data_IF_769357896926
#
_entry.id   IF_769357896926
#
_cell.length_a   1.000
_cell.length_b   1.000
_cell.length_c   1.000
_cell.angle_alpha   90.00
_cell.angle_beta   90.00
_cell.angle_gamma   90.00
#
_symmetry.space_group_name_H-M   'P 1'
#
loop_
_entity.id
_entity.type
_entity.pdbx_description
1 polymer ?
#
# COMPACT_ATOMS: atom_id res chain seq x y z
N UNK A 1 6.73 9.95 8.93
CA UNK A 1 5.40 10.21 9.02
C UNK A 1 5.55 8.35 9.03
N UNK A 2 4.42 7.65 9.79
CA UNK A 2 4.18 6.26 9.74
C UNK A 2 3.38 6.07 8.73
N UNK A 3 3.79 4.88 7.95
CA UNK A 3 3.18 4.33 6.52
C UNK A 3 1.72 4.04 6.80
N UNK A 4 0.98 4.40 5.64
CA UNK A 4 -0.60 4.51 5.93
C UNK A 4 -0.51 2.97 6.44
N UNK A 5 -1.86 2.90 7.97
CA UNK A 5 -2.17 1.30 8.16
C UNK A 5 -3.60 1.08 8.10
N UNK A 6 -4.49 1.62 7.07
CA UNK A 6 -5.93 1.40 7.07
C UNK A 6 -6.10 0.92 5.35
N UNK A 7 -5.19 0.34 4.69
CA UNK A 7 -5.42 -0.23 3.29
C UNK A 7 -5.41 -1.40 3.57
N UNK A 8 -6.52 -1.83 2.85
CA UNK A 8 -7.67 -3.43 3.32
C UNK A 8 -6.63 -4.03 1.94
N UNK A 9 -6.54 -5.02 2.95
CA UNK A 9 -5.61 -6.09 1.44
C UNK A 9 -6.47 -7.45 1.38
N UNK A 10 -7.21 -8.24 2.35
CA UNK A 10 -7.68 -9.07 2.19
C UNK A 10 -8.77 -9.54 3.28
N UNK A 11 -9.69 -10.30 3.19
CA UNK A 11 -10.46 -10.90 4.43
C UNK A 11 -10.49 -12.13 4.16
N UNK A 12 -10.33 -12.66 5.62
CA UNK A 12 -10.31 -14.63 5.24
C UNK A 12 -11.82 -15.20 5.18
N UNK A 13 -11.93 -15.86 4.46
CA UNK A 13 -13.13 -16.86 4.85
C UNK A 13 -12.79 -18.33 4.89
N UNK A 14 -12.89 -18.85 6.29
CA UNK A 14 -12.88 -20.29 6.44
C UNK A 14 -13.60 -20.60 5.96
N UNK A 15 -13.27 -22.00 5.42
CA UNK A 15 -14.20 -23.41 5.18
C UNK A 15 -13.88 -24.45 6.13
N UNK A 16 -15.10 -25.30 5.99
CA UNK A 16 -15.16 -26.64 6.91
C UNK A 16 -13.69 -27.47 6.32
N UNK A 17 -13.12 -28.22 7.15
CA UNK A 17 -11.28 -29.10 7.08
C UNK A 17 -11.73 -29.64 6.05
N UNK A 18 -11.12 -29.95 4.87
CA UNK A 18 -10.70 -31.07 3.55
C UNK A 18 -12.25 -30.27 2.67
N UNK A 19 -12.67 -29.01 3.39
CA UNK A 19 -14.10 -28.43 2.24
C UNK A 19 -13.68 -27.44 1.37
N UNK A 20 -12.63 -26.98 0.81
CA UNK A 20 -11.80 -25.84 -0.13
C UNK A 20 -12.89 -26.30 -1.60
N UNK A 21 -13.33 -27.38 -2.18
CA UNK A 21 -13.30 -27.22 -3.22
C UNK A 21 -15.07 -27.12 -3.43
N UNK A 22 -15.55 -27.45 -2.09
CA UNK A 22 -17.18 -27.15 -1.90
C UNK A 22 -17.11 -25.73 -2.02
N UNK A 23 -16.18 -24.48 -1.54
CA UNK A 23 -16.09 -23.38 -1.47
C UNK A 23 -16.06 -22.42 -2.71
N UNK A 24 -15.00 -23.52 -3.18
CA UNK A 24 -15.27 -22.65 -4.63
C UNK A 24 -16.17 -22.77 -5.15
N UNK A 25 -16.89 -23.90 -5.25
CA UNK A 25 -18.10 -24.33 -5.97
C UNK A 25 -19.12 -23.08 -5.86
N UNK A 26 -19.32 -23.14 -4.10
CA UNK A 26 -20.59 -21.65 -3.54
C UNK A 26 -20.20 -20.15 -4.20
N UNK A 27 -18.67 -20.19 -4.09
CA UNK A 27 -18.44 -18.77 -4.22
C UNK A 27 -18.60 -18.40 -5.55
N UNK A 28 -18.39 -19.19 -6.45
CA UNK A 28 -18.89 -19.24 -8.27
C UNK A 28 -19.98 -19.57 -8.21
N UNK A 29 -20.81 -20.19 -7.78
CA UNK A 29 -22.26 -19.98 -8.09
C UNK A 29 -22.88 -18.57 -7.57
N UNK A 30 -22.14 -18.06 -6.62
CA UNK A 30 -22.75 -16.33 -6.54
C UNK A 30 -22.08 -15.43 -7.07
N UNK A 31 -21.50 -15.85 -8.71
CA UNK A 31 -21.00 -15.46 -9.83
C UNK A 31 -19.39 -14.75 -9.29
N UNK A 32 -18.59 -14.87 -8.57
CA UNK A 32 -17.47 -14.61 -8.34
C UNK A 32 -16.55 -15.49 -9.32
N UNK A 33 -15.44 -15.15 -9.57
CA UNK A 33 -14.26 -15.83 -10.10
C UNK A 33 -13.49 -16.36 -9.11
N UNK A 34 -13.13 -17.45 -8.88
CA UNK A 34 -12.54 -17.74 -8.06
C UNK A 34 -11.17 -18.97 -8.76
N UNK A 35 -9.85 -17.95 -8.31
CA UNK A 35 -8.83 -18.96 -8.64
C UNK A 35 -7.98 -19.78 -7.73
N UNK A 36 -7.17 -20.71 -8.24
CA UNK A 36 -6.66 -21.79 -7.26
C UNK A 36 -5.29 -20.91 -6.44
N UNK A 37 -5.39 -20.91 -5.41
CA UNK A 37 -4.31 -20.40 -4.72
C UNK A 37 -2.97 -21.12 -4.57
N UNK A 38 -3.18 -22.35 -3.56
CA UNK A 38 -1.92 -23.35 -3.35
C UNK A 38 -2.43 -23.79 -1.85
N UNK A 39 -1.12 -24.65 -1.54
CA UNK A 39 -0.85 -25.05 -0.19
C UNK A 39 0.04 -24.00 0.82
N UNK A 40 -0.62 -23.52 1.82
CA UNK A 40 0.49 -22.53 2.68
C UNK A 40 1.85 -23.53 3.33
N UNK A 41 2.68 -22.90 3.93
CA UNK A 41 4.15 -23.24 3.94
C UNK A 41 3.57 -24.24 5.53
N UNK A 42 4.22 -25.26 5.37
CA UNK A 42 3.76 -26.05 6.54
C UNK A 42 2.84 -27.07 6.38
N UNK A 43 2.01 -27.55 5.05
CA UNK A 43 1.25 -27.93 4.03
C UNK A 43 -0.07 -28.17 5.49
N UNK A 44 -0.30 -27.47 6.15
CA UNK A 44 -1.81 -27.55 6.96
C UNK A 44 -3.40 -26.77 6.59
N UNK A 45 -3.26 -25.89 5.72
CA UNK A 45 -3.81 -25.03 5.14
C UNK A 45 -3.75 -24.92 3.72
N UNK A 46 -4.64 -25.10 2.63
CA UNK A 46 -4.59 -24.48 1.11
C UNK A 46 -5.86 -23.42 1.15
N UNK A 47 -5.53 -22.81 0.44
CA UNK A 47 -6.37 -21.45 -0.02
C UNK A 47 -6.91 -21.74 -1.79
N UNK A 48 -8.04 -20.68 -1.99
CA UNK A 48 -8.37 -19.90 -2.88
C UNK A 48 -8.49 -18.23 -2.96
N UNK A 49 -8.49 -18.17 -3.81
CA UNK A 49 -8.54 -16.42 -3.97
C UNK A 49 -9.78 -15.69 -4.80
N UNK A 50 -10.57 -15.17 -4.40
CA UNK A 50 -11.41 -13.82 -5.40
C UNK A 50 -10.77 -12.34 -5.27
N UNK A 51 -10.04 -12.60 -6.13
CA UNK A 51 -9.48 -11.00 -6.34
C UNK A 51 -10.73 -9.78 -7.08
N UNK A 52 -10.47 -8.48 -6.28
CA UNK A 52 -11.21 -7.94 -6.85
C UNK A 52 -10.86 -6.76 -7.67
N UNK A 53 -11.51 -5.76 -8.38
CA UNK A 53 -10.60 -4.63 -9.20
C UNK A 53 -10.11 -3.37 -8.61
N UNK A 54 -10.39 -3.63 -7.28
CA UNK A 54 -9.91 -2.51 -6.21
C UNK A 54 -8.49 -3.07 -5.38
N UNK A 55 -7.95 -3.80 -6.17
CA UNK A 55 -7.30 -5.07 -5.27
C UNK A 55 -6.91 -5.68 -4.20
N UNK A 56 -8.24 -5.54 -3.55
CA UNK A 56 -8.31 -6.26 -2.51
C UNK A 56 -8.59 -7.65 -2.66
N UNK A 57 -8.72 -9.13 -2.18
CA UNK A 57 -8.81 -9.97 -2.66
C UNK A 57 -9.76 -10.97 -1.25
N UNK A 58 -10.76 -11.91 -1.20
CA UNK A 58 -11.00 -12.79 -0.35
C UNK A 58 -10.03 -13.96 -0.58
N UNK A 59 -9.82 -14.21 0.18
CA UNK A 59 -9.22 -16.01 0.98
C UNK A 59 -10.00 -16.50 1.17
N UNK A 60 -10.45 -17.68 0.60
CA UNK A 60 -11.04 -18.71 0.50
C UNK A 60 -9.97 -20.30 1.31
N UNK A 61 -9.87 -20.20 2.36
CA UNK A 61 -8.99 -21.15 3.70
C UNK A 61 -9.73 -22.00 3.92
N UNK A 62 -9.12 -23.11 4.21
CA UNK A 62 -9.35 -24.45 4.44
C UNK A 62 -8.42 -25.53 5.41
N UNK A 63 -8.38 -26.05 6.61
CA UNK A 63 -7.22 -26.72 6.96
C UNK A 63 -7.61 -28.35 6.10
N UNK A 64 -6.89 -29.03 5.98
CA UNK A 64 -6.61 -30.28 4.83
C UNK A 64 -6.91 -31.25 5.84
N UNK A 65 -6.74 -31.14 7.27
CA UNK A 65 -7.57 -32.15 8.28
C UNK A 65 -8.10 -30.88 9.25
N UNK A 66 -9.09 -31.98 10.25
CA UNK A 66 -9.86 -30.93 11.45
C UNK A 66 -8.70 -30.76 12.47
N UNK A 67 -8.27 -29.57 12.84
CA UNK A 67 -7.56 -29.09 13.81
C UNK A 67 -7.61 -30.13 15.21
N UNK A 68 -6.59 -30.95 15.71
CA UNK A 68 -6.82 -31.63 16.71
C UNK A 68 -7.06 -30.87 17.92
N UNK A 69 -7.28 -31.54 18.85
CA UNK A 69 -7.76 -31.01 20.79
C UNK A 69 -6.67 -31.31 21.60
N UNK A 70 -5.65 -30.82 21.65
CA UNK A 70 -5.20 -29.28 21.99
C UNK A 70 -4.45 -29.45 20.36
N UNK A 71 -4.32 -28.10 19.69
CA UNK A 71 -3.82 -27.69 18.37
C UNK A 71 -2.31 -29.06 17.92
N UNK A 72 -2.43 -28.80 16.79
CA UNK A 72 -1.25 -29.79 16.27
C UNK A 72 -0.16 -28.51 15.70
N UNK A 73 -0.71 -27.81 16.20
CA UNK A 73 -0.04 -25.92 15.53
C UNK A 73 -0.28 -24.93 16.38
N UNK A 74 0.54 -23.84 16.88
CA UNK A 74 0.30 -22.91 16.92
C UNK A 74 -0.62 -21.91 15.93
N UNK A 75 -1.28 -22.37 14.92
CA UNK A 75 -1.92 -21.88 14.02
C UNK A 75 -2.64 -21.25 14.50
N UNK A 76 -3.31 -19.61 15.06
CA UNK A 76 -4.39 -19.05 15.84
C UNK A 76 -5.47 -19.18 14.83
N UNK A 77 -5.82 -19.47 14.04
CA UNK A 77 -7.03 -19.88 13.15
C UNK A 77 -7.82 -21.44 13.54
N UNK A 78 -6.87 -22.19 14.45
CA UNK A 78 -7.35 -23.60 14.49
C UNK A 78 -8.37 -23.68 15.09
N UNK A 79 -8.87 -22.67 16.20
CA UNK A 79 -10.11 -22.44 17.24
C UNK A 79 -10.83 -21.74 16.32
N UNK A 80 -11.11 -21.53 14.92
CA UNK A 80 -12.33 -20.13 14.50
C UNK A 80 -13.04 -21.49 14.21
N UNK A 81 -14.64 -20.92 14.05
CA UNK A 81 -15.13 -21.96 13.45
C UNK A 81 -15.52 -21.05 12.16
N UNK A 82 -15.91 -22.28 11.19
CA UNK A 82 -15.85 -21.72 9.70
C UNK A 82 -16.97 -20.33 9.13
N UNK A 83 -16.48 -19.32 8.25
CA UNK A 83 -17.30 -18.57 8.22
C UNK A 83 -16.15 -17.34 8.00
N UNK A 84 -16.29 -16.10 7.96
CA UNK A 84 -15.53 -14.62 8.15
C UNK A 84 -14.64 -15.24 9.23
N UNK A 85 -13.39 -15.29 9.49
CA UNK A 85 -12.59 -15.46 10.73
C UNK A 85 -11.88 -14.08 10.71
N UNK A 86 -11.07 -13.66 10.33
CA UNK A 86 -9.99 -12.29 10.05
C UNK A 86 -10.38 -11.82 9.32
N UNK A 87 -9.34 -9.95 9.25
CA UNK A 87 -9.26 -9.49 7.68
C UNK A 87 -8.10 -8.90 7.76
N UNK A 88 -6.79 -8.03 6.73
CA UNK A 88 -5.38 -7.76 6.91
C UNK A 88 -5.42 -6.19 6.50
N UNK A 89 -4.70 -5.98 6.75
CA UNK A 89 -4.49 -4.39 5.66
C UNK A 89 -3.15 -4.96 5.43
N UNK A 90 -2.42 -3.87 4.45
CA UNK A 90 -1.47 -3.85 3.95
C UNK A 90 -0.41 -3.49 4.76
N UNK A 91 0.68 -4.42 4.94
CA UNK A 91 2.04 -3.95 5.50
C UNK A 91 2.96 -3.42 4.96
N UNK A 92 3.44 -2.03 5.00
CA UNK A 92 3.96 -1.80 4.27
C UNK A 92 5.66 -1.12 4.73
N UNK A 93 5.33 -1.85 6.19
CA UNK A 93 7.01 -1.70 6.93
C UNK A 93 6.94 -3.02 7.76
N UNK A 94 8.59 -2.67 8.10
CA UNK A 94 8.89 -4.22 8.81
C UNK A 94 8.54 -4.13 10.58
N UNK A 95 8.60 -2.63 10.63
CA UNK A 95 8.05 -2.41 12.18
C UNK A 95 6.60 -1.39 12.53
N UNK A 96 6.00 -2.82 11.88
CA UNK A 96 4.17 -2.62 12.11
C UNK A 96 3.74 -2.30 13.21
N UNK A 97 4.49 -3.54 14.18
CA UNK A 97 4.88 -3.42 15.81
C UNK A 97 4.71 -2.79 16.34
N UNK A 98 6.06 -2.32 16.05
CA UNK A 98 6.14 -0.60 16.94
C UNK A 98 5.41 0.64 16.39
N UNK A 99 5.01 0.75 15.28
CA UNK A 99 4.21 1.77 14.81
C UNK A 99 3.19 1.60 15.87
N UNK A 100 2.31 1.19 15.91
CA UNK A 100 1.12 0.87 16.86
C UNK A 100 0.91 0.57 17.95
N UNK A 101 2.43 0.12 18.46
CA UNK A 101 2.98 0.06 20.36
C UNK A 101 3.13 1.77 19.98
N UNK A 102 3.80 2.71 19.56
CA UNK A 102 3.87 4.03 19.81
C UNK A 102 2.47 4.96 19.75
N UNK A 103 1.64 4.71 18.67
CA UNK A 103 0.16 5.10 18.87
C UNK A 103 -0.37 4.60 20.42
N UNK A 104 -0.30 3.27 20.58
CA UNK A 104 -1.39 3.23 21.67
C UNK A 104 -0.47 3.55 23.10
N UNK A 105 0.54 3.87 23.56
CA UNK A 105 1.25 4.71 24.07
C UNK A 105 0.43 5.71 25.11
N UNK A 106 -0.17 6.59 23.80
CA UNK A 106 -1.37 7.69 24.18
C UNK A 106 -2.38 7.62 24.12
N UNK A 107 -3.04 6.53 23.25
CA UNK A 107 -4.71 6.30 23.26
C UNK A 107 -4.78 5.14 24.60
N UNK A 108 -3.97 4.65 25.07
CA UNK A 108 -3.83 3.45 25.67
C UNK A 108 -5.33 2.29 25.74
N UNK A 109 -5.54 1.50 24.38
CA UNK A 109 -6.78 1.18 23.69
C UNK A 109 -6.32 -0.69 24.25
N UNK A 110 -5.21 -0.81 24.57
CA UNK A 110 -4.69 -2.45 25.03
C UNK A 110 -3.80 -3.15 23.95
N UNK A 111 -3.99 -2.65 23.02
CA UNK A 111 -4.12 -3.58 21.56
C UNK A 111 -2.46 -3.79 21.57
N UNK A 112 -2.04 -4.76 21.46
CA UNK A 112 -0.04 -4.77 21.31
C UNK A 112 -0.55 -6.15 19.50
N UNK A 113 0.50 -5.92 19.37
CA UNK A 113 1.05 -6.76 17.88
C UNK A 113 2.54 -7.75 18.66
N UNK A 114 2.60 -9.00 17.53
CA UNK A 114 3.68 -9.83 17.56
C UNK A 114 4.67 -9.22 16.75
N UNK A 115 5.72 -9.12 16.80
CA UNK A 115 6.85 -9.05 15.73
C UNK A 115 6.60 -9.94 14.28
N UNK A 116 6.95 -9.15 13.47
CA UNK A 116 6.57 -9.85 11.85
C UNK A 116 6.97 -11.16 11.86
N UNK A 117 6.24 -12.42 11.27
CA UNK A 117 6.82 -13.70 10.55
C UNK A 117 6.68 -13.93 9.54
N UNK A 118 7.65 -14.37 8.77
CA UNK A 118 7.47 -14.87 7.58
C UNK A 118 6.62 -15.88 6.88
N UNK A 119 6.29 -16.00 6.20
CA UNK A 119 5.74 -17.11 5.86
C UNK A 119 5.38 -16.99 4.08
N UNK A 120 4.68 -18.20 3.67
CA UNK A 120 4.39 -18.39 2.21
C UNK A 120 3.51 -19.57 1.46
N UNK A 121 3.40 -19.85 0.25
CA UNK A 121 3.02 -20.87 -0.11
C UNK A 121 3.70 -20.72 -1.78
N UNK A 122 3.08 -21.83 -2.08
CA UNK A 122 3.55 -22.49 -3.72
C UNK A 122 2.35 -22.07 -4.39
N UNK A 123 2.33 -21.28 -5.76
CA UNK A 123 1.31 -20.89 -6.53
C UNK A 123 1.02 -22.46 -7.04
N UNK A 124 -0.33 -22.84 -7.02
CA UNK A 124 -1.21 -23.95 -7.89
C UNK A 124 -0.30 -23.99 -9.45
N UNK A 125 -0.68 -22.86 -10.01
CA UNK A 125 -0.64 -23.04 -11.35
C UNK A 125 0.91 -22.94 -11.95
N UNK A 126 1.89 -22.58 -11.26
CA UNK A 126 3.78 -22.11 -11.97
C UNK A 126 4.52 -23.06 -10.94
N UNK A 127 4.05 -23.32 -9.83
CA UNK A 127 5.06 -23.78 -8.78
C UNK A 127 5.78 -22.64 -8.20
N UNK A 128 5.75 -21.20 -8.96
CA UNK A 128 6.51 -19.89 -7.72
C UNK A 128 5.98 -20.02 -6.49
N UNK A 129 7.23 -19.41 -5.62
CA UNK A 129 6.68 -19.65 -4.07
C UNK A 129 7.08 -18.19 -4.03
N UNK A 130 6.17 -17.71 -3.21
CA UNK A 130 5.75 -16.57 -2.83
C UNK A 130 5.81 -16.35 -1.59
N UNK A 131 6.71 -15.26 -0.89
CA UNK A 131 6.76 -14.58 0.87
C UNK A 131 6.36 -13.57 1.20
N UNK A 132 5.93 -13.81 2.37
CA UNK A 132 4.97 -12.65 3.16
C UNK A 132 5.59 -12.85 4.68
N UNK A 133 5.68 -11.53 5.14
CA UNK A 133 5.64 -11.41 6.20
C UNK A 133 3.99 -10.70 7.15
N UNK A 134 3.57 -11.86 7.72
CA UNK A 134 2.72 -11.02 8.64
C UNK A 134 2.40 -10.67 9.88
N UNK A 135 2.23 -9.35 10.93
CA UNK A 135 2.18 -8.78 11.80
C UNK A 135 0.90 -9.15 12.65
N UNK A 136 0.58 -9.86 13.83
CA UNK A 136 -0.85 -10.20 13.64
C UNK A 136 -0.61 -9.36 15.63
N UNK A 137 -2.21 -9.38 16.14
CA UNK A 137 -2.38 -9.03 17.12
C UNK A 137 -2.35 -10.24 18.42
N UNK A 138 -1.65 -9.97 19.50
CA UNK A 138 -1.44 -10.58 20.22
C UNK A 138 -2.75 -11.11 21.17
N UNK A 139 -2.51 -12.79 21.63
CA UNK A 139 -3.34 -13.10 22.05
C UNK A 139 -3.88 -12.11 23.49
N UNK A 140 -5.39 -11.89 23.49
CA UNK A 140 -5.87 -11.41 24.52
C UNK A 140 -5.93 -9.37 24.23
N UNK A 141 -4.97 -9.22 23.37
CA UNK A 141 -4.94 -7.79 22.97
C UNK A 141 -5.38 -7.51 21.98
N UNK A 142 -6.43 -8.00 21.40
CA UNK A 142 -7.06 -7.61 20.07
C UNK A 142 -7.52 -8.42 19.04
N UNK A 143 -6.70 -9.41 19.51
CA UNK A 143 -7.25 -10.95 18.44
C UNK A 143 -8.48 -11.35 18.12
N UNK A 144 -9.01 -11.48 16.97
CA UNK A 144 -10.28 -11.53 17.15
C UNK A 144 -11.36 -10.28 16.29
N UNK A 145 -11.04 -8.97 16.66
CA UNK A 145 -11.20 -7.91 16.46
C UNK A 145 -9.93 -6.64 15.69
N UNK A 146 -9.05 -7.06 15.98
CA UNK A 146 -8.20 -5.98 15.23
C UNK A 146 -7.71 -6.55 13.74
N UNK A 147 -7.11 -6.33 12.90
CA UNK A 147 -6.46 -6.55 11.41
C UNK A 147 -5.39 -7.23 11.83
N UNK A 148 -4.58 -8.22 10.98
CA UNK A 148 -2.98 -8.29 10.82
C UNK A 148 -3.09 -7.59 9.62
N UNK A 149 -1.18 -7.72 9.81
CA UNK A 149 -0.93 -6.77 8.37
C UNK A 149 -0.01 -7.96 7.70
N UNK A 150 -0.16 -7.98 6.37
CA UNK A 150 0.21 -8.50 5.25
C UNK A 150 1.62 -7.78 4.82
N UNK A 151 2.47 -8.09 4.33
CA UNK A 151 3.76 -7.38 3.85
C UNK A 151 4.24 -8.01 2.44
N UNK A 152 3.99 -7.99 1.34
CA UNK A 152 4.46 -8.62 0.53
C UNK A 152 6.42 -8.60 0.72
N UNK A 153 6.71 -10.29 0.64
CA UNK A 153 8.32 -10.07 0.30
C UNK A 153 8.41 -10.42 -1.05
N UNK A 154 7.71 -10.47 -1.74
CA UNK A 154 7.74 -11.18 -3.39
C UNK A 154 7.19 -10.29 -4.17
N UNK A 155 7.12 -9.87 -5.12
CA UNK A 155 6.27 -9.11 -6.24
C UNK A 155 4.33 -9.90 -5.84
N UNK A 156 3.92 -8.54 -5.25
CA UNK A 156 2.33 -8.83 -5.30
C UNK A 156 1.84 -9.05 -5.61
N UNK A 157 1.50 -9.07 -7.52
CA UNK A 157 0.90 -9.74 -8.45
C UNK A 157 1.28 -10.98 -8.76
N UNK A 158 2.51 -11.80 -7.81
CA UNK A 158 2.70 -12.68 -7.86
C UNK A 158 1.80 -13.48 -6.91
N UNK A 159 1.38 -12.70 -5.72
CA UNK A 159 0.76 -13.25 -4.61
C UNK A 159 -0.81 -12.98 -4.91
N UNK A 160 -1.42 -12.20 -5.44
CA UNK A 160 -2.86 -11.95 -5.70
C UNK A 160 -3.02 -11.52 -7.37
N UNK A 161 -3.75 -12.30 -7.84
CA UNK A 161 -4.40 -12.79 -9.51
C UNK A 161 -4.77 -11.20 -9.81
N UNK A 162 -4.32 -10.79 -11.17
CA UNK A 162 -5.02 -9.58 -11.58
C UNK A 162 -6.73 -9.82 -11.63
N UNK A 163 -7.16 -8.79 -11.61
CA UNK A 163 -8.65 -9.02 -11.23
C UNK A 163 -9.61 -7.29 -12.15
N UNK A 164 -10.17 -7.52 -13.21
CA UNK A 164 -10.56 -5.94 -13.87
C UNK A 164 -12.01 -6.07 -13.56
N UNK A 165 -12.66 -5.04 -13.88
CA UNK A 165 -14.46 -4.46 -13.61
C UNK A 165 -15.28 -5.50 -13.99
N UNK A 166 -14.79 -6.68 -15.15
CA UNK A 166 -15.60 -7.32 -15.93
C UNK A 166 -15.22 -8.67 -14.91
N UNK A 167 -14.67 -9.06 -14.05
CA UNK A 167 -13.95 -9.89 -14.12
C UNK A 167 -15.17 -11.05 -13.20
N UNK A 168 -15.70 -10.70 -12.68
CA UNK A 168 -16.91 -11.19 -11.81
C UNK A 168 -18.03 -11.22 -12.86
N UNK A 169 -19.17 -12.25 -12.74
CA UNK A 169 -20.35 -12.38 -13.40
C UNK A 169 -21.37 -11.84 -12.22
N UNK A 170 -21.18 -11.80 -10.94
CA UNK A 170 -22.02 -10.75 -10.34
C UNK A 170 -21.30 -9.40 -10.01
N UNK A 171 -20.77 -8.93 -10.90
CA UNK A 171 -20.30 -7.35 -11.26
C UNK A 171 -20.11 -6.63 -10.20
N UNK A 172 -19.16 -7.76 -9.09
CA UNK A 172 -18.36 -7.44 -8.17
C UNK A 172 -17.27 -6.27 -8.21
N UNK A 173 -17.10 -5.52 -7.65
CA UNK A 173 -15.83 -4.30 -8.02
C UNK A 173 -15.25 -4.50 -7.04
N UNK A 174 -14.94 -4.64 -5.66
CA UNK A 174 -14.71 -4.01 -4.65
C UNK A 174 -15.37 -4.44 -3.50
N UNK A 175 -14.97 -3.64 -2.20
CA UNK A 175 -15.02 -4.06 -0.86
C UNK A 175 -16.21 -2.90 -0.64
N UNK A 176 -17.32 -2.70 -0.18
CA UNK A 176 -18.45 -2.17 -0.11
C UNK A 176 -17.93 -1.42 1.91
N UNK A 177 -18.23 -2.66 2.41
CA UNK A 177 -18.03 -2.63 3.82
C UNK A 177 -17.41 -4.38 4.53
N UNK A 178 -17.00 -3.89 6.08
CA UNK A 178 -16.77 -5.57 6.93
C UNK A 178 -17.97 -4.79 8.33
N UNK A 179 -18.49 -5.44 8.42
CA UNK A 179 -19.29 -5.15 9.90
C UNK A 179 -18.56 -5.78 10.66
N UNK A 180 -18.11 -5.79 11.90
CA UNK A 180 -17.44 -6.19 13.24
C UNK A 180 -18.84 -6.41 14.51
N UNK A 181 -19.03 -7.47 14.71
CA UNK A 181 -19.75 -7.10 16.05
C UNK A 181 -19.39 -7.71 17.10
N UNK A 182 -19.00 -7.22 18.30
CA UNK A 182 -18.70 -7.41 19.39
C UNK A 182 -19.85 -7.07 20.87
N UNK A 183 -18.86 -7.87 21.57
CA UNK A 183 -19.76 -7.52 22.78
C UNK A 183 -19.67 -5.98 23.25
N UNK A 184 -21.17 -5.95 23.87
CA UNK A 184 -21.60 -4.59 23.65
C UNK A 184 -20.61 -4.02 24.80
N UNK A 185 -19.87 -4.80 26.12
CA UNK A 185 -18.72 -4.02 26.79
C UNK A 185 -17.98 -4.30 26.60
N UNK A 186 -17.56 -4.93 25.20
CA UNK A 186 -16.00 -4.53 24.60
C UNK A 186 -15.90 -3.11 23.69
N UNK A 187 -17.75 -2.93 22.97
CA UNK A 187 -17.37 -1.37 22.26
C UNK A 187 -16.51 -0.85 22.36
N UNK A 188 -16.29 0.24 23.38
CA UNK A 188 -15.62 1.07 23.47
C UNK A 188 -13.92 0.63 23.33
N UNK A 189 -13.67 -0.21 24.09
CA UNK A 189 -12.14 -1.19 23.75
C UNK A 189 -12.13 -1.22 22.38
N UNK A 190 -13.04 -2.03 21.82
CA UNK A 190 -12.07 -2.46 20.39
C UNK A 190 -12.69 -1.08 19.21
N UNK A 191 -13.73 -0.21 19.60
CA UNK A 191 -13.20 0.92 19.31
C UNK A 191 -12.14 1.73 19.18
N UNK A 192 -11.23 1.60 20.21
CA UNK A 192 -10.04 2.66 20.45
C UNK A 192 -9.13 2.15 20.12
N UNK A 193 -9.09 0.54 19.87
CA UNK A 193 -7.94 -0.50 19.38
C UNK A 193 -7.72 -0.42 17.68
N UNK A 194 -9.44 -0.04 17.32
CA UNK A 194 -9.43 0.02 15.71
C UNK A 194 -8.58 1.48 15.49
N UNK A 195 -9.04 2.49 16.27
CA UNK A 195 -8.71 3.91 16.09
C UNK A 195 -7.05 4.25 16.39
N UNK A 196 -6.47 2.84 16.82
CA UNK A 196 -5.02 3.12 17.31
C UNK A 196 -4.46 1.97 15.89
N UNK A 197 -4.97 1.42 15.82
CA UNK A 197 -4.34 0.51 14.05
C UNK A 197 -4.73 1.37 13.15
N UNK A 198 -5.58 1.64 12.63
CA UNK A 198 -6.12 2.59 11.72
C UNK A 198 -5.48 3.86 11.71
N UNK A 199 -4.92 4.76 12.20
CA UNK A 199 -4.52 5.79 13.11
C UNK A 199 -5.51 6.94 12.52
N UNK A 200 -7.17 6.70 13.02
CA UNK A 200 -7.90 7.25 12.61
C UNK A 200 -9.13 7.48 13.29
N UNK A 201 -9.66 7.99 13.76
CA UNK A 201 -10.95 8.27 14.77
C UNK A 201 -12.23 7.78 13.71
N UNK A 202 -13.22 7.12 14.42
CA UNK A 202 -14.46 6.52 13.93
C UNK A 202 -15.26 7.65 13.75
N UNK A 203 -16.38 7.82 12.63
CA UNK A 203 -17.62 8.54 13.17
C UNK A 203 -18.66 8.57 13.79
N UNK A 204 -19.66 9.33 13.78
CA UNK A 204 -20.67 9.16 15.27
C UNK A 204 -21.39 7.76 14.95
N UNK A 205 -21.13 6.98 14.06
CA UNK A 205 -21.69 5.79 13.41
C UNK A 205 -20.54 4.24 13.91
N UNK A 206 -19.56 4.72 14.63
CA UNK A 206 -18.73 3.67 14.44
C UNK A 206 -17.92 3.33 13.42
N UNK A 207 -18.35 4.04 12.21
CA UNK A 207 -17.10 3.67 11.13
C UNK A 207 -16.37 4.31 10.67
N UNK A 208 -14.86 3.56 10.22
CA UNK A 208 -13.89 4.31 9.62
C UNK A 208 -13.74 3.86 7.80
N UNK A 209 -13.12 4.71 7.11
CA UNK A 209 -12.93 4.52 5.84
C UNK A 209 -11.37 3.79 5.87
N UNK A 210 -11.58 2.82 4.87
CA UNK A 210 -10.33 2.00 4.34
C UNK A 210 -10.05 2.30 3.17
N UNK A 211 -8.50 2.42 3.04
CA UNK A 211 -8.18 2.87 1.33
C UNK A 211 -8.09 0.98 0.82
N UNK A 212 -7.78 0.89 0.03
CA UNK A 212 -8.12 -0.17 -1.02
C UNK A 212 -6.51 0.08 -1.82
N UNK A 213 -5.81 -0.81 -2.22
CA UNK A 213 -4.74 -1.38 -3.12
C UNK A 213 -4.90 -0.57 -4.70
N UNK A 214 -5.91 -0.65 -5.22
CA UNK A 214 -6.03 0.18 -6.79
C UNK A 214 -7.45 0.44 -6.58
N UNK A 215 -7.78 1.82 -6.92
CA UNK A 215 -8.88 2.42 -6.82
C UNK A 215 -9.16 3.21 -5.95
N UNK A 216 -10.13 3.96 -6.24
CA UNK A 216 -10.89 4.93 -5.27
C UNK A 216 -12.31 4.97 -5.44
N UNK A 217 -12.77 4.31 -4.25
CA UNK A 217 -14.56 4.16 -4.35
C UNK A 217 -14.94 5.19 -3.44
N UNK A 218 -16.14 6.06 -3.94
CA UNK A 218 -16.75 6.48 -3.09
C UNK A 218 -18.11 6.37 -3.34
N UNK A 219 -18.88 5.82 -2.31
CA UNK A 219 -17.79 5.66 -1.03
C UNK A 219 -16.48 4.71 -0.51
N UNK A 220 -15.78 5.33 0.15
CA UNK A 220 -14.79 4.09 0.40
C UNK A 220 -15.01 3.01 1.39
N UNK A 221 -14.55 2.00 0.89
CA UNK A 221 -14.82 0.62 1.47
C UNK A 221 -15.20 0.91 3.50
N UNK A 222 -15.94 1.27 4.30
CA UNK A 222 -16.34 1.28 5.69
C UNK A 222 -15.67 -0.36 6.48
N UNK A 223 -15.10 -0.22 7.11
CA UNK A 223 -15.62 -1.09 8.82
C UNK A 223 -16.22 -0.15 9.76
N UNK A 224 -17.33 -1.40 10.16
CA UNK A 224 -18.32 -0.74 11.27
C UNK A 224 -18.09 -1.78 12.43
N UNK A 225 -17.91 -1.22 13.36
CA UNK A 225 -18.00 -1.96 15.00
C UNK A 225 -19.08 -1.69 15.58
N UNK A 226 -20.03 -2.76 15.56
CA UNK A 226 -21.39 -2.92 16.32
C UNK A 226 -21.32 -4.02 17.75
N UNK A 227 -21.70 -3.00 18.53
CA UNK A 227 -21.75 -3.81 20.15
C UNK A 227 -23.69 -4.40 19.81
N UNK A 228 -23.38 -5.46 20.73
CA UNK A 228 -24.32 -6.43 20.94
C UNK A 228 -23.94 -7.10 22.59
N UNK A 229 -25.44 -7.82 22.91
CA UNK A 229 -25.75 -8.18 24.02
C UNK A 229 -25.09 -9.62 24.24
N UNK A 230 -25.26 -10.01 23.13
CA UNK A 230 -25.07 -11.98 23.46
C UNK A 230 -23.52 -12.30 21.94
N UNK A 231 -22.98 -11.24 21.62
CA UNK A 231 -21.82 -11.83 20.54
C UNK A 231 -21.08 -12.29 20.75
N UNK A 232 -20.58 -13.49 20.17
CA UNK A 232 -18.81 -13.57 20.17
C UNK A 232 -18.16 -12.37 18.73
N UNK A 233 -16.85 -12.04 19.03
CA UNK A 233 -16.59 -11.11 18.12
C UNK A 233 -15.74 -11.81 17.04
N UNK A 234 -16.73 -11.06 15.92
CA UNK A 234 -16.36 -11.37 14.77
C UNK A 234 -16.91 -10.86 13.83
N UNK A 235 -16.18 -10.95 12.22
CA UNK A 235 -17.19 -10.40 10.89
C UNK A 235 -18.76 -11.10 10.73
N UNK A 236 -19.50 -10.38 11.22
CA UNK A 236 -21.07 -10.77 10.51
C UNK A 236 -21.36 -10.61 9.32
N UNK A 237 -20.58 -9.21 8.52
CA UNK A 237 -21.34 -9.61 6.77
C UNK A 237 -20.23 -8.67 6.42
N UNK A 238 -20.36 -9.20 4.98
CA UNK A 238 -18.96 -8.25 4.44
C UNK A 238 -19.80 -8.22 2.94
N UNK A 239 -19.81 -6.21 2.71
CA UNK A 239 -20.31 -6.08 1.94
C UNK A 239 -19.75 -5.62 0.30
N UNK A 240 -20.16 -5.89 -0.80
CA UNK A 240 -19.34 -6.22 -2.17
C UNK A 240 -19.93 -5.01 -3.10
N UNK A 241 -19.26 -3.85 -3.51
CA UNK A 241 -19.85 -2.70 -4.76
C UNK A 241 -19.98 -3.83 -5.93
N UNK A 242 -21.28 -3.65 -6.18
CA UNK A 242 -21.68 -4.17 -7.79
C UNK A 242 -22.12 -2.93 -8.74
N UNK A 243 -21.74 -3.25 -10.02
CA UNK A 243 -22.40 -2.74 -11.08
C UNK A 243 -24.27 -2.78 -11.15
N UNK A 244 -24.15 -4.17 -11.03
CA UNK A 244 -26.11 -3.98 -11.20
C UNK A 244 -26.65 -4.61 -9.72
N UNK A 245 -27.26 -4.79 -9.31
CA UNK A 245 -28.00 -5.51 -8.43
C UNK A 245 -28.15 -6.97 -8.65
N UNK A 246 -27.45 -7.73 -7.42
CA UNK A 246 -27.40 -8.98 -7.38
C UNK A 246 -27.73 -9.88 -6.68
N UNK A 247 -29.01 -11.01 -6.65
CA UNK A 247 -29.60 -11.40 -5.24
C UNK A 247 -28.61 -12.91 -5.58
N UNK A 248 -28.20 -12.72 -4.29
CA UNK A 248 -27.40 -14.23 -3.62
C UNK A 248 -27.46 -14.28 -2.11
N UNK A 249 -28.08 -15.00 -0.72
CA UNK A 249 -27.33 -15.35 0.02
C UNK A 249 -25.85 -16.43 -0.13
N UNK A 250 -24.86 -15.73 0.59
CA UNK A 250 -23.42 -16.82 0.56
C UNK A 250 -23.23 -18.10 1.74
N UNK A 251 -24.38 -17.63 2.63
CA UNK A 251 -24.01 -18.18 4.02
C UNK A 251 -23.89 -19.40 3.86
N UNK A 252 -25.02 -20.11 3.87
CA UNK A 252 -25.03 -21.55 4.39
C UNK A 252 -25.23 -20.92 5.89
N UNK A 253 -25.22 -20.09 6.67
CA UNK A 253 -24.82 -20.46 7.96
C UNK A 253 -23.36 -19.67 8.28
N UNK A 254 -22.64 -19.24 7.44
CA UNK A 254 -21.21 -19.18 7.80
C UNK A 254 -20.45 -17.68 7.00
N UNK A 255 -21.88 -16.93 7.40
CA UNK A 255 -21.43 -15.69 7.67
C UNK A 255 -21.75 -14.35 6.40
N UNK A 256 -22.71 -13.46 6.53
CA UNK A 256 -23.10 -12.60 5.54
C UNK A 256 -22.82 -12.17 4.42
N UNK A 257 -23.27 -11.92 2.81
CA UNK A 257 -22.69 -11.45 1.92
C UNK A 257 -23.39 -10.64 1.62
N UNK A 258 -23.01 -9.45 1.02
CA UNK A 258 -24.18 -8.45 0.70
C UNK A 258 -23.79 -7.46 -0.43
N UNK A 259 -24.36 -7.41 -1.58
CA UNK A 259 -24.18 -6.69 -3.44
C UNK A 259 -24.64 -5.10 -2.99
N UNK A 260 -24.08 -4.08 -3.15
CA UNK A 260 -24.03 -2.90 -2.63
C UNK A 260 -24.12 -2.60 -4.17
N UNK A 261 -25.02 -1.80 -4.89
CA UNK A 261 -25.06 -1.27 -6.15
C UNK A 261 -24.06 0.07 -5.91
N UNK A 262 -23.13 0.17 -7.03
CA UNK A 262 -22.54 1.59 -6.72
C UNK A 262 -22.61 1.90 -8.37
N UNK A 263 -23.34 3.45 -8.57
CA UNK A 263 -23.34 3.57 -9.76
C UNK A 263 -21.78 4.22 -10.48
N UNK A 264 -21.63 3.37 -11.46
CA UNK A 264 -20.27 3.87 -12.16
C UNK A 264 -19.26 5.23 -11.93
N UNK A 265 -20.37 5.81 -11.76
CA UNK A 265 -20.18 7.49 -11.41
C UNK A 265 -19.19 7.67 -10.37
N UNK A 266 -19.09 6.69 -9.42
CA UNK A 266 -19.14 6.70 -8.23
C UNK A 266 -18.05 5.90 -7.98
N UNK A 267 -17.42 5.05 -9.00
CA UNK A 267 -15.86 4.73 -8.61
C UNK A 267 -15.26 5.06 -9.69
N UNK A 268 -14.13 5.84 -9.32
CA UNK A 268 -12.99 6.49 -9.29
C UNK A 268 -12.01 5.18 -9.78
N UNK A 269 -12.01 4.58 -11.20
CA UNK A 269 -10.94 4.30 -12.00
C UNK A 269 -9.38 4.24 -11.54
N UNK A 270 -9.31 5.52 -10.85
CA UNK A 270 -7.72 5.59 -10.68
C UNK A 270 -7.21 4.88 -9.81
N UNK A 271 -6.14 4.51 -10.21
CA UNK A 271 -4.95 3.13 -9.63
C UNK A 271 -4.19 3.74 -8.93
N UNK A 272 -3.02 2.97 -8.17
CA UNK A 272 -2.76 2.64 -7.02
C UNK A 272 -2.07 4.17 -6.55
N UNK A 273 -2.39 4.52 -5.23
CA UNK A 273 -1.91 5.91 -4.68
C UNK A 273 -0.62 6.72 -5.42
N UNK A 274 -0.65 7.43 -5.51
CA UNK A 274 0.18 8.90 -6.25
C UNK A 274 0.49 9.74 -5.43
N UNK A 275 0.00 9.76 -4.25
CA UNK A 275 0.48 10.93 -3.30
C UNK A 275 1.38 10.31 -2.28
N UNK A 276 1.79 9.36 -2.51
CA UNK A 276 3.25 8.88 -1.66
C UNK A 276 4.21 9.99 -2.01
N UNK A 277 5.13 10.41 -1.10
CA UNK A 277 5.97 11.59 -1.78
C UNK A 277 7.74 10.08 -1.48
N UNK A 278 8.27 10.23 -2.29
CA UNK A 278 9.09 9.04 -2.37
C UNK A 278 10.49 10.05 -2.19
N UNK A 279 11.41 11.56 -2.79
CA UNK A 279 12.19 12.05 -2.47
C UNK A 279 12.06 13.24 -3.40
N UNK A 280 12.60 13.92 -2.50
CA UNK A 280 13.37 15.70 -3.10
C UNK A 280 14.59 15.72 -3.37
N UNK A 281 14.97 16.59 -4.12
CA UNK A 281 16.27 17.01 -5.55
C UNK A 281 16.49 18.22 -5.27
N UNK A 282 17.60 17.89 -4.24
CA UNK A 282 18.51 19.34 -4.09
C UNK A 282 20.04 18.94 -5.36
N UNK A 283 19.82 19.98 -6.20
CA UNK A 283 21.04 20.10 -7.08
C UNK A 283 22.18 20.90 -6.77
N UNK A 284 23.54 20.42 -6.70
CA UNK A 284 24.37 20.49 -6.20
C UNK A 284 25.02 21.57 -7.42
N UNK A 285 26.38 22.90 -7.62
CA UNK A 285 27.11 23.32 -8.59
C UNK A 285 27.49 21.44 -9.18
N UNK A 286 28.07 21.65 -10.59
CA UNK A 286 28.66 20.37 -11.22
C UNK A 286 29.81 20.20 -10.86
N UNK A 287 30.19 18.98 -10.33
CA UNK A 287 31.58 18.24 -9.84
C UNK A 287 31.77 18.41 -8.22
N UNK A 288 30.58 19.08 -7.82
CA UNK A 288 30.76 19.79 -6.55
C UNK A 288 29.87 18.68 -5.31
N UNK A 289 29.33 17.50 -5.76
CA UNK A 289 29.05 16.56 -4.91
C UNK A 289 29.24 16.51 -3.65
N UNK A 290 30.62 16.30 -3.47
CA UNK A 290 31.39 16.33 -1.72
C UNK A 290 31.00 17.32 -0.79
N UNK A 291 31.35 18.58 -1.60
CA UNK A 291 30.95 19.61 -0.80
C UNK A 291 29.46 19.82 -0.37
N UNK A 292 28.64 19.21 -1.29
CA UNK A 292 26.83 19.37 -0.39
C UNK A 292 27.29 18.28 0.35
N UNK A 293 27.52 17.43 0.52
CA UNK A 293 27.75 15.96 1.00
C UNK A 293 28.17 16.84 2.64
N UNK A 294 29.45 17.26 2.63
CA UNK A 294 29.98 17.61 3.60
C UNK A 294 29.27 19.32 4.29
N UNK A 295 28.52 19.74 3.17
CA UNK A 295 27.56 20.83 3.77
C UNK A 295 26.11 19.98 4.80
N UNK A 296 25.94 19.19 4.43
CA UNK A 296 24.53 18.53 4.67
C UNK A 296 24.94 17.73 5.69
N UNK A 297 25.79 17.22 5.98
CA UNK A 297 26.77 16.82 7.21
C UNK A 297 26.82 17.36 8.40
N UNK A 298 27.56 18.86 8.05
CA UNK A 298 26.96 19.61 9.37
C UNK A 298 26.43 20.16 9.37
N UNK A 299 24.69 20.74 8.76
CA UNK A 299 23.43 20.73 9.12
C UNK A 299 23.02 19.05 9.99
N UNK A 300 23.81 18.57 10.24
CA UNK A 300 23.52 17.30 11.31
C UNK A 300 22.73 16.19 10.64
N UNK A 301 22.65 15.72 9.01
CA UNK A 301 22.30 14.49 8.56
C UNK A 301 23.81 13.40 8.15
N UNK A 302 23.04 12.49 8.57
CA UNK A 302 23.70 11.44 7.94
C UNK A 302 23.42 11.15 6.77
N UNK A 303 24.80 11.29 5.72
CA UNK A 303 24.53 11.23 4.45
C UNK A 303 25.16 9.80 4.18
N UNK A 304 24.41 9.20 3.26
CA UNK A 304 24.98 7.87 2.38
C UNK A 304 25.18 8.21 0.74
N UNK A 305 26.80 7.82 -0.09
CA UNK A 305 26.93 7.58 -0.81
C UNK A 305 26.06 6.59 -1.42
N UNK A 306 25.55 7.19 -2.65
CA UNK A 306 24.55 6.90 -3.56
C UNK A 306 25.61 6.28 -4.39
N UNK A 307 26.04 7.40 -5.40
CA UNK A 307 27.11 6.73 -6.93
C UNK A 307 26.95 7.49 -7.96
N UNK A 308 27.65 6.60 -9.06
CA UNK A 308 27.22 7.43 -10.48
C UNK A 308 26.35 6.84 -11.16
N UNK A 309 24.94 7.40 -11.75
CA UNK A 309 24.12 7.13 -12.28
C UNK A 309 24.92 6.41 -13.62
N UNK A 310 23.85 4.97 -14.10
CA UNK A 310 25.00 4.23 -15.54
C UNK A 310 24.82 5.17 -16.37
N UNK A 311 23.82 6.79 -16.43
CA UNK A 311 24.28 6.82 -17.84
C UNK A 311 25.75 7.91 -18.03
N UNK A 312 25.93 8.01 -16.97
CA UNK A 312 27.48 8.29 -16.34
C UNK A 312 27.24 10.23 -16.20
N UNK A 313 26.02 10.74 -16.31
CA UNK A 313 26.10 12.33 -16.55
C UNK A 313 26.45 12.95 -15.18
N UNK A 314 25.45 12.03 -14.19
CA UNK A 314 25.34 12.41 -12.54
C UNK A 314 25.37 11.69 -11.57
N UNK A 315 26.14 12.38 -10.32
CA UNK A 315 25.73 11.12 -9.19
C UNK A 315 25.27 11.82 -8.12
N UNK A 316 24.82 10.99 -7.41
CA UNK A 316 24.14 11.63 -5.98
C UNK A 316 24.82 11.01 -4.56
N UNK A 317 24.44 11.28 -3.78
CA UNK A 317 24.06 10.94 -2.21
C UNK A 317 22.74 11.07 -1.45
N UNK A 318 22.36 10.22 -0.72
CA UNK A 318 21.15 9.99 -0.15
C UNK A 318 21.25 11.04 1.23
N UNK A 319 20.02 11.28 2.11
CA UNK A 319 19.80 11.34 3.37
C UNK A 319 18.63 10.79 3.16
N UNK A 320 18.65 9.36 3.75
CA UNK A 320 17.70 8.48 4.07
C UNK A 320 16.66 8.85 5.49
N UNK A 321 15.36 8.89 5.42
CA UNK A 321 14.69 9.43 6.73
C UNK A 321 14.08 8.52 7.21
N UNK A 322 13.65 8.29 8.29
CA UNK A 322 13.16 7.19 9.14
C UNK A 322 11.14 7.00 9.01
N UNK A 323 10.94 8.12 8.19
CA UNK A 323 9.64 7.90 7.28
C UNK A 323 9.56 7.25 5.93
N UNK A 324 10.82 6.64 5.50
CA UNK A 324 10.74 6.26 4.15
C UNK A 324 11.08 7.06 3.51
N UNK A 325 10.72 8.41 3.23
CA UNK A 325 11.16 9.63 2.17
C UNK A 325 12.96 9.47 2.13
N UNK A 326 13.95 9.87 1.08
CA UNK A 326 14.93 10.97 1.15
C UNK A 326 15.02 11.39 0.26
N UNK A 327 16.40 12.63 0.95
CA UNK A 327 16.56 14.01 0.29
C UNK A 327 17.76 13.36 -1.24
N UNK A 328 17.58 13.59 -2.12
CA UNK A 328 18.73 13.35 -3.13
C UNK A 328 19.85 14.21 -3.54
N UNK A 329 20.73 14.48 -2.81
CA UNK A 329 21.70 15.35 -3.32
C UNK A 329 22.44 14.88 -4.35
N UNK A 330 22.28 15.66 -5.68
CA UNK A 330 22.30 15.21 -7.05
C UNK A 330 23.74 16.79 -7.40
N UNK A 331 24.68 16.01 -8.33
CA UNK A 331 25.29 17.05 -8.63
C UNK A 331 25.62 16.48 -10.54
N UNK A 332 25.56 17.08 -11.68
CA UNK A 332 26.04 16.81 -13.04
C UNK A 332 27.77 16.64 -12.37
N UNK A 333 28.26 15.51 -13.24
CA UNK A 333 29.56 15.26 -13.18
C UNK A 333 30.57 16.32 -13.89
N UNK A 334 30.07 17.00 -14.97
CA UNK A 334 30.91 18.15 -15.42
C UNK A 334 29.52 18.62 -16.30
N UNK A 335 30.14 19.98 -15.94
CA UNK A 335 29.07 21.02 -16.85
C UNK A 335 27.85 21.14 -17.81
N UNK A 336 26.51 20.74 -18.29
CA UNK A 336 25.74 20.07 -18.78
C UNK A 336 25.71 20.95 -20.21
N UNK A 337 26.57 21.21 -21.09
CA UNK A 337 26.92 22.04 -22.07
C UNK A 337 26.70 21.73 -23.38
N UNK A 338 26.68 20.38 -23.63
CA UNK A 338 26.45 19.65 -24.97
C UNK A 338 26.10 18.33 -24.93
N UNK A 339 25.44 17.78 -25.83
CA UNK A 339 24.73 16.45 -25.72
C UNK A 339 26.01 15.11 -25.01
N UNK A 340 25.60 13.96 -24.67
CA UNK A 340 23.77 14.01 -23.94
C UNK A 340 23.69 14.83 -22.79
N UNK A 341 24.64 15.08 -22.25
CA UNK A 341 24.40 16.44 -20.97
C UNK A 341 23.04 17.32 -21.39
N UNK A 342 23.47 18.40 -22.34
CA UNK A 342 22.69 19.41 -22.26
C UNK A 342 21.37 18.55 -22.75
N UNK A 343 20.87 17.44 -23.24
CA UNK A 343 19.14 16.83 -23.24
C UNK A 343 18.92 16.31 -21.84
N UNK A 344 19.22 16.53 -21.28
CA UNK A 344 18.90 15.90 -19.33
C UNK A 344 18.07 16.36 -18.77
N UNK A 345 17.24 16.21 -18.29
CA UNK A 345 15.80 16.81 -17.84
C UNK A 345 16.06 17.71 -17.05
N UNK A 346 17.41 17.72 -15.94
CA UNK A 346 17.93 18.68 -15.43
C UNK A 346 18.99 19.62 -15.90
N UNK A 347 19.01 19.19 -17.04
CA UNK A 347 20.44 20.37 -17.09
C UNK A 347 20.14 21.94 -17.45
N UNK A 348 19.06 22.46 -17.24
CA UNK A 348 18.66 23.67 -17.58
C UNK A 348 18.58 24.47 -16.13
N UNK A 349 18.25 23.41 -14.87
CA UNK A 349 17.97 23.91 -13.52
C UNK A 349 19.16 24.29 -13.08
N UNK A 350 18.99 25.46 -12.18
CA UNK A 350 20.00 26.13 -11.36
C UNK A 350 20.16 25.38 -10.39
N UNK A 351 21.61 25.23 -9.24
CA UNK A 351 21.57 24.81 -8.36
C UNK A 351 20.43 25.13 -7.23
N UNK A 352 20.29 24.20 -6.03
CA UNK A 352 19.33 24.46 -5.23
C UNK A 352 18.09 23.26 -5.44
N UNK A 353 16.98 23.25 -4.53
CA UNK A 353 15.73 22.37 -4.68
C UNK A 353 15.26 22.54 -6.28
N UNK A 354 15.18 21.47 -6.80
CA UNK A 354 14.98 21.27 -8.33
C UNK A 354 13.94 20.90 -9.09
N UNK A 355 13.49 19.57 -8.46
CA UNK A 355 12.44 18.83 -8.69
C UNK A 355 11.88 17.78 -7.30
N UNK A 356 11.19 17.16 -7.14
CA UNK A 356 10.20 16.26 -6.22
C UNK A 356 9.87 14.99 -6.51
N UNK A 357 9.53 13.53 -6.19
CA UNK A 357 9.19 12.70 -6.91
C UNK A 357 7.85 12.52 -6.06
N UNK A 358 7.03 11.47 -6.27
CA UNK A 358 6.47 10.40 -5.66
C UNK A 358 6.56 8.99 -5.86
N UNK A 359 6.29 8.23 -4.85
CA UNK A 359 6.26 6.63 -5.22
C UNK A 359 5.29 6.28 -6.60
N UNK A 360 6.17 5.64 -7.29
CA UNK A 360 5.43 4.82 -8.08
C UNK A 360 5.02 3.15 -8.20
N UNK A 361 3.85 3.19 -7.31
CA UNK A 361 3.22 1.66 -7.21
C UNK A 361 2.79 0.60 -8.41
N UNK A 362 2.94 1.19 -9.34
CA UNK A 362 2.26 0.62 -10.90
C UNK A 362 3.16 0.61 -11.95
N UNK A 363 3.28 0.10 -12.93
CA UNK A 363 3.91 0.28 -14.30
C UNK A 363 3.29 1.14 -15.17
N UNK A 364 1.98 1.76 -14.98
CA UNK A 364 1.13 2.80 -15.58
C UNK A 364 0.61 3.80 -15.15
N UNK A 365 1.58 4.51 -14.01
CA UNK A 365 1.04 5.75 -13.46
C UNK A 365 0.48 6.82 -14.56
N UNK A 366 1.04 6.73 -15.70
CA UNK A 366 0.74 8.02 -16.45
C UNK A 366 -1.17 8.24 -17.41
N UNK A 367 -1.01 6.55 -17.15
CA UNK A 367 -2.45 6.11 -17.48
C UNK A 367 -3.53 6.47 -16.21
N UNK A 368 -3.09 6.24 -15.05
CA UNK A 368 -4.09 6.24 -13.76
C UNK A 368 -3.95 8.08 -13.53
N UNK A 369 -2.87 8.83 -13.93
CA UNK A 369 -3.34 10.38 -14.30
C UNK A 369 -3.95 11.04 -15.19
N UNK A 370 -4.10 10.21 -16.10
CA UNK A 370 -4.81 10.26 -17.79
C UNK A 370 -6.22 10.26 -17.32
N UNK A 371 -6.75 9.23 -16.59
CA UNK A 371 -7.42 8.53 -15.88
C UNK A 371 -8.69 9.65 -15.45
N UNK A 372 -7.31 10.05 -14.21
CA UNK A 372 -8.44 11.64 -13.60
C UNK A 372 -8.57 13.25 -14.39
N UNK A 373 -7.49 13.50 -15.25
CA UNK A 373 -7.85 14.36 -16.40
C UNK A 373 -8.80 14.45 -16.92
N UNK A 374 -9.63 12.90 -16.90
CA UNK A 374 -11.21 13.28 -17.47
C UNK A 374 -12.18 13.72 -16.48
N UNK A 375 -12.32 15.00 -16.89
CA UNK A 375 -13.48 15.41 -16.26
C UNK A 375 -13.01 16.90 -15.19
N UNK A 376 -11.72 16.72 -15.16
CA UNK A 376 -11.20 17.97 -14.40
C UNK A 376 -10.68 18.60 -15.68
N UNK A 377 -10.18 18.96 -16.23
CA UNK A 377 -9.71 19.97 -17.25
C UNK A 377 -8.55 20.45 -16.66
N UNK A 378 -7.65 19.99 -16.10
CA UNK A 378 -6.55 20.51 -15.49
C UNK A 378 -5.05 20.83 -16.91
N UNK A 379 -5.39 19.81 -17.83
CA UNK A 379 -4.53 19.37 -18.84
C UNK A 379 -3.04 18.92 -18.76
N UNK A 380 -3.44 18.33 -17.83
CA UNK A 380 -2.17 17.43 -17.23
C UNK A 380 -1.89 16.25 -17.65
N UNK A 381 -0.80 15.79 -18.25
CA UNK A 381 -0.02 14.70 -19.56
C UNK A 381 1.18 14.24 -18.60
N UNK A 382 1.29 12.50 -18.52
CA UNK A 382 2.71 12.24 -18.30
C UNK A 382 3.11 11.59 -19.70
N UNK A 383 4.80 11.37 -19.48
CA UNK A 383 5.23 10.82 -20.22
C UNK A 383 5.14 9.18 -20.47
N UNK A 384 5.86 8.25 -21.07
CA UNK A 384 5.61 7.23 -21.18
C UNK A 384 7.49 6.93 -20.11
N UNK A 385 6.86 5.78 -19.04
CA UNK A 385 7.56 5.61 -18.18
C UNK A 385 9.09 4.81 -18.48
N UNK A 386 10.48 5.85 -17.99
CA UNK A 386 11.63 5.72 -18.78
C UNK A 386 12.33 4.66 -17.84
N UNK A 387 12.95 3.74 -18.27
CA UNK A 387 13.83 3.22 -16.70
C UNK A 387 15.38 3.83 -16.51
N UNK A 388 15.45 3.55 -15.38
CA UNK A 388 17.28 3.87 -14.96
C UNK A 388 17.69 2.97 -14.29
N UNK A 389 18.86 3.45 -13.65
CA UNK A 389 19.42 2.30 -12.78
C UNK A 389 20.78 2.93 -12.27
N UNK A 390 21.68 2.80 -11.16
CA UNK A 390 22.67 3.08 -10.76
C UNK A 390 23.52 1.47 -9.76
N UNK A 391 24.55 2.02 -9.74
CA UNK A 391 25.47 0.73 -9.53
C UNK A 391 25.29 1.40 -7.11
N UNK A 392 25.13 0.76 -6.42
CA UNK A 392 25.37 0.76 -5.43
C UNK A 392 26.47 0.99 -4.74
N UNK A 393 27.27 2.46 -3.87
CA UNK A 393 28.85 2.38 -4.28
C UNK A 393 29.46 1.68 -3.00
N UNK A 394 28.57 1.07 -2.04
CA UNK A 394 29.07 0.36 -0.53
C UNK A 394 29.17 -1.14 -0.92
N UNK A 395 28.36 -1.24 -2.00
CA UNK A 395 28.72 -3.55 -2.13
C UNK A 395 28.55 -3.51 -3.87
N UNK A 396 28.48 -2.57 -4.68
CA UNK A 396 28.61 -2.46 -5.97
C UNK A 396 27.03 -3.79 -6.79
N UNK A 397 25.92 -3.70 -5.85
CA UNK A 397 24.69 -3.91 -6.34
C UNK A 397 23.76 -3.31 -7.60
N UNK A 398 23.23 -3.50 -8.02
CA UNK A 398 22.41 -2.75 -9.28
C UNK A 398 21.06 -2.79 -8.80
N UNK A 399 20.68 -1.76 -8.79
CA UNK A 399 19.22 -1.25 -8.19
C UNK A 399 18.79 -0.17 -9.90
N UNK A 400 17.65 -1.10 -10.01
CA UNK A 400 16.41 -0.53 -11.47
C UNK A 400 15.20 0.64 -10.83
N UNK A 401 15.27 1.48 -11.77
CA UNK A 401 13.61 1.86 -11.41
C UNK A 401 13.08 2.53 -12.85
N UNK A 402 11.67 2.83 -12.49
CA UNK A 402 10.96 3.42 -14.01
C UNK A 402 10.57 5.02 -13.49
N UNK A 403 11.44 5.44 -14.10
CA UNK A 403 10.76 7.46 -13.87
C UNK A 403 9.88 8.02 -15.09
N UNK A 404 8.46 8.24 -14.73
CA UNK A 404 7.46 8.74 -15.13
C UNK A 404 7.41 10.06 -14.99
N UNK A 405 7.66 11.64 -15.99
CA UNK A 405 7.76 12.50 -15.68
C UNK A 405 6.92 13.35 -16.19
N UNK A 406 5.53 14.34 -16.22
CA UNK A 406 4.78 15.27 -16.97
C UNK A 406 5.12 15.66 -17.76
N UNK A 407 4.66 15.96 -19.12
CA UNK A 407 5.02 16.02 -20.52
C UNK A 407 5.58 17.71 -20.41
N UNK A 408 6.76 17.92 -21.02
CA UNK A 408 7.50 19.13 -20.92
C UNK A 408 6.84 20.26 -20.94
N UNK A 409 5.77 20.61 -21.44
CA UNK A 409 4.89 21.78 -21.46
C UNK A 409 4.96 22.21 -20.10
N UNK A 410 4.26 21.14 -18.81
CA UNK A 410 4.39 21.31 -17.57
C UNK A 410 5.37 21.92 -16.64
N UNK A 411 6.72 21.80 -17.19
CA UNK A 411 7.83 22.18 -16.55
C UNK A 411 7.71 21.21 -15.91
N UNK A 412 9.00 21.04 -14.62
CA UNK A 412 9.87 19.82 -14.12
C UNK A 412 10.00 20.95 -12.79
N UNK A 413 9.80 20.06 -12.11
CA UNK A 413 9.86 20.51 -10.51
C UNK A 413 8.28 21.29 -10.09
N UNK A 414 7.39 21.72 -10.51
CA UNK A 414 6.21 22.12 -10.43
C UNK A 414 5.07 21.07 -10.02
N UNK A 415 5.23 19.98 -11.06
CA UNK A 415 4.00 18.99 -10.62
C UNK A 415 5.27 17.85 -10.73
N UNK A 416 5.03 16.43 -9.07
CA UNK A 416 5.87 15.79 -9.04
C UNK A 416 6.02 14.68 -9.96
N UNK A 417 7.04 14.24 -10.60
CA UNK A 417 7.33 13.08 -11.40
C UNK A 417 7.16 11.39 -10.73
N UNK A 418 6.78 10.82 -10.95
CA UNK A 418 6.82 9.36 -10.31
C UNK A 418 7.94 8.35 -10.17
N UNK A 419 8.64 7.69 -9.31
CA UNK A 419 9.63 6.90 -9.11
C UNK A 419 9.14 5.23 -8.94
N UNK A 420 9.03 4.45 -9.84
CA UNK A 420 9.02 2.99 -9.43
C UNK A 420 10.16 2.28 -9.19
N UNK A 421 10.17 1.67 -8.13
CA UNK A 421 11.41 0.73 -7.74
C UNK A 421 10.87 -1.01 -8.98
N UNK A 422 12.44 -0.81 -9.73
CA UNK A 422 12.19 -2.11 -10.47
C UNK A 422 13.43 -3.67 -9.56
N UNK A 423 13.74 -3.01 -8.38
CA UNK A 423 14.39 -3.82 -7.77
C UNK A 423 13.86 -3.45 -6.61
N UNK A 424 14.26 -4.26 -5.16
CA UNK A 424 13.88 -4.48 -4.00
C UNK A 424 14.17 -2.88 -3.53
N UNK A 425 13.02 -1.89 -3.12
CA UNK A 425 13.45 -0.66 -2.74
C UNK A 425 14.95 -0.31 -1.61
N UNK A 426 14.85 -1.23 -0.82
CA UNK A 426 16.03 -1.13 0.00
C UNK A 426 17.31 -1.34 -0.11
N UNK A 427 17.44 -1.75 -2.04
CA UNK A 427 18.71 -1.37 -2.39
C UNK A 427 19.13 -0.19 -3.04
N UNK A 428 17.95 0.63 -3.13
CA UNK A 428 18.17 2.36 -3.97
C UNK A 428 17.65 3.06 -2.59
N UNK A 429 17.40 3.07 -1.32
CA UNK A 429 16.92 3.56 -0.11
C UNK A 429 17.19 2.41 0.91
N UNK A 430 18.29 2.89 1.68
CA UNK A 430 18.35 2.36 2.94
C UNK A 430 17.77 2.50 4.01
N UNK A 431 17.16 1.26 4.97
CA UNK A 431 16.29 2.36 6.11
C UNK A 431 17.07 2.88 6.84
N UNK A 432 16.32 3.99 7.31
CA UNK A 432 17.10 4.96 8.43
C UNK A 432 15.77 5.05 9.85
N UNK A 433 16.96 4.39 10.90
CA UNK A 433 16.31 4.37 12.27
C UNK A 433 16.29 6.04 12.82
N UNK A 434 15.23 6.30 13.93
CA UNK A 434 14.69 7.95 14.19
C UNK A 434 15.79 8.79 15.15
N UNK A 435 17.28 8.29 15.04
CA UNK A 435 18.05 8.31 16.15
C UNK A 435 19.25 8.45 14.78
N UNK A 436 19.15 8.02 13.78
CA UNK A 436 20.04 8.29 12.65
C UNK A 436 20.86 9.94 12.21
N UNK A 437 19.86 10.97 12.49
CA UNK A 437 20.32 12.10 12.26
C UNK A 437 20.65 13.08 13.25
N UNK A 438 21.68 13.47 13.68
CA UNK A 438 21.95 14.38 15.15
C UNK A 438 21.17 15.34 15.12
N UNK A 439 20.50 15.75 13.85
CA UNK A 439 19.88 17.17 14.25
C UNK A 439 17.98 16.79 14.36
N UNK A 440 18.14 15.51 14.83
CA UNK A 440 16.52 14.66 15.31
C UNK A 440 15.62 14.55 13.58
N UNK A 441 16.22 15.10 12.80
CA UNK A 441 15.20 15.13 11.47
C UNK A 441 14.63 13.67 11.29
N UNK A 442 13.08 13.42 11.10
CA UNK A 442 12.38 12.11 11.34
C UNK A 442 12.48 11.97 9.77
N UNK A 443 11.67 12.86 8.88
CA UNK A 443 11.03 13.34 7.46
C UNK A 443 10.71 14.40 7.24
N UNK A 444 10.05 14.79 6.09
CA UNK A 444 9.36 16.10 5.34
C UNK A 444 8.38 16.38 5.94
N UNK A 445 8.11 17.35 6.59
CA UNK A 445 6.83 18.05 7.05
C UNK A 445 5.99 18.60 5.93
N UNK A 446 6.50 19.26 5.14
CA UNK A 446 6.22 20.38 4.19
C UNK A 446 6.99 20.31 2.72
N UNK A 447 5.79 20.42 1.46
CA UNK A 447 6.60 20.69 0.32
C UNK A 447 5.99 22.35 -0.07
N UNK A 448 6.49 23.64 0.06
CA UNK A 448 6.27 24.63 -0.44
C UNK A 448 6.59 24.86 -2.05
N UNK A 449 5.38 25.21 -2.98
CA UNK A 449 5.75 25.15 -4.38
C UNK A 449 5.55 27.07 -4.26
N UNK A 450 6.09 27.37 -4.98
CA UNK A 450 6.14 28.38 -5.61
C UNK A 450 5.61 29.05 -6.94
N UNK A 451 4.56 29.54 -7.53
CA UNK A 451 4.45 29.66 -8.83
C UNK A 451 3.54 30.73 -9.03
N UNK A 452 3.90 31.07 -10.77
CA UNK A 452 3.31 32.59 -11.36
C UNK A 452 1.90 32.62 -10.52
N UNK A 453 1.67 33.71 -10.28
CA UNK A 453 -0.06 34.00 -9.82
C UNK A 453 -1.07 33.63 -11.03
N UNK A 454 -0.81 33.77 -12.41
CA UNK A 454 -1.30 33.54 -13.40
C UNK A 454 -1.31 32.12 -13.61
N UNK A 455 -0.41 31.15 -12.97
CA UNK A 455 -0.81 29.71 -13.39
C UNK A 455 -1.00 29.27 -11.68
N UNK A 456 -1.56 29.69 -11.05
CA UNK A 456 -1.85 29.11 -9.57
C UNK A 456 -2.68 28.34 -9.46
N UNK A 457 -4.46 28.74 -10.13
CA UNK A 457 -5.00 28.02 -10.08
C UNK A 457 -5.34 27.17 -11.47
N UNK A 458 -4.32 26.72 -12.19
CA UNK A 458 -4.03 25.56 -13.70
C UNK A 458 -3.35 24.29 -12.70
N UNK A 459 -2.01 25.18 -11.63
CA UNK A 459 -1.24 23.87 -11.05
C UNK A 459 -1.75 23.27 -10.10
N UNK A 460 -2.66 23.99 -9.40
CA UNK A 460 -3.24 23.29 -8.45
C UNK A 460 -4.49 22.51 -8.74
N UNK A 461 -5.23 22.70 -9.87
CA UNK A 461 -6.14 22.00 -10.40
C UNK A 461 -5.33 20.52 -10.72
N UNK A 462 -4.19 20.59 -11.66
CA UNK A 462 -3.31 19.99 -11.82
C UNK A 462 -2.18 18.67 -11.08
N UNK A 463 -2.10 19.32 -9.80
CA UNK A 463 -1.92 18.51 -8.46
C UNK A 463 -2.76 17.58 -8.10
N UNK A 464 -4.38 18.43 -7.94
CA UNK A 464 -5.18 18.00 -7.29
C UNK A 464 -5.25 16.52 -8.51
N UNK A 465 -5.50 16.71 -9.48
CA UNK A 465 -5.62 15.28 -10.39
C UNK A 465 -4.17 14.39 -10.14
N UNK A 466 -3.10 15.09 -10.17
CA UNK A 466 -1.80 13.65 -10.06
C UNK A 466 -1.64 13.48 -8.76
N UNK A 467 -2.02 14.15 -7.69
CA UNK A 467 -1.70 13.60 -6.19
C UNK A 467 -3.65 12.60 -5.84
N UNK A 468 -4.16 12.97 -7.05
CA UNK A 468 -5.78 12.30 -6.43
C UNK A 468 -6.21 12.49 -5.00
N UNK A 469 -6.19 13.73 -5.19
CA UNK A 469 -6.69 14.42 -3.08
C UNK A 469 -7.52 16.15 -4.25
N UNK A 470 -8.45 16.56 -3.32
CA UNK A 470 -9.12 17.64 -3.69
C UNK A 470 -7.96 18.88 -4.18
#
# INVERSE_FOLDING_TARGET
MAPPTNILDHIVHLSPAGKLPDAVTHWERLGFKVTPGGTHAGGLTSNALVALADGVYIELIAFEQPPTEPPASDDRWAKKSPGWIDWALLGLDDYIDVIITERDRWVKSGVKYQKGKEGGRKRASDGKELKWRTTAPKENHGQDTAPFFCQDLTPRDLRVPAAGLDTHTNTALGIAHIHLKVPQAQLDKVRAQISVVLYAQSNESDEWELAVPHGQHSPAPRLKVIGSADATPGIVEVGFYVKKDWRGDATDGFGKVVFKELLIKDYDHNGSPTNILDHIIHLSPPGKLSEAVAHWENLGFHVIPGGTHADGLTSNALVALADGVYIELIAFEKPPIGPPASDHWWAKKQPGWIDWACLGLEDSVDQTVAGREKGVDSGVEYQEGKEGGRKRASDGKELKWRVTFPQLKHGRGTIPFFCQDLTPRELRVPAADPDTHTNSALGIAYLHLTVPQAAFDRIKAQLSVVLGTP
#
